data_IF_841300996592
#
_entry.id   IF_841300996592
#
_cell.length_a   1.000
_cell.length_b   1.000
_cell.length_c   1.000
_cell.angle_alpha   90.00
_cell.angle_beta   90.00
_cell.angle_gamma   90.00
#
_symmetry.space_group_name_H-M   'P 1'
#
loop_
_entity.id
_entity.type
_entity.pdbx_description
1 polymer ?
#
# COMPACT_ATOMS: atom_id res chain seq x y z
N UNK A 1 -4.34 -49.89 -19.71
CA UNK A 1 -4.08 -48.73 -18.63
C UNK A 1 -3.10 -47.81 -18.55
N UNK A 2 -2.73 -47.22 -18.59
CA UNK A 2 -1.45 -46.58 -18.34
C UNK A 2 -1.64 -46.10 -16.53
N UNK A 3 -1.05 -46.55 -15.86
CA UNK A 3 -1.28 -46.56 -14.36
C UNK A 3 -0.59 -44.64 -14.30
N UNK A 4 -1.63 -44.13 -13.21
CA UNK A 4 -1.69 -42.70 -12.95
C UNK A 4 -0.81 -42.67 -11.93
N UNK A 5 0.45 -42.48 -12.12
CA UNK A 5 1.67 -42.10 -11.27
C UNK A 5 0.91 -41.08 -10.02
N UNK A 6 0.47 -41.42 -8.72
CA UNK A 6 0.35 -40.77 -8.06
C UNK A 6 1.21 -39.82 -7.54
N UNK A 7 1.07 -38.54 -8.33
CA UNK A 7 2.40 -37.23 -7.89
C UNK A 7 2.20 -36.99 -6.71
N UNK A 8 3.56 -37.77 -6.11
CA UNK A 8 3.86 -37.35 -4.64
C UNK A 8 4.33 -36.01 -4.45
N UNK A 9 4.05 -35.34 -2.94
CA UNK A 9 4.66 -34.27 -2.70
C UNK A 9 5.89 -33.55 -3.18
N UNK A 10 6.59 -33.04 -3.40
CA UNK A 10 7.88 -32.52 -3.67
C UNK A 10 8.81 -32.78 -2.12
N UNK A 11 8.07 -32.14 -0.93
CA UNK A 11 8.80 -31.19 -0.16
C UNK A 11 8.51 -32.25 1.08
N UNK A 12 7.55 -33.42 1.00
CA UNK A 12 7.34 -34.08 2.78
C UNK A 12 7.36 -35.56 2.15
N UNK A 13 7.62 -35.80 0.71
CA UNK A 13 7.89 -37.44 -0.24
C UNK A 13 6.79 -38.27 0.46
N UNK A 14 5.52 -37.76 1.05
CA UNK A 14 4.93 -38.45 0.99
C UNK A 14 3.15 -38.56 1.02
N UNK A 15 2.50 -37.17 1.20
CA UNK A 15 1.45 -36.73 0.36
C UNK A 15 1.15 -36.69 -0.66
N UNK A 16 -0.31 -37.09 -1.27
CA UNK A 16 -0.50 -36.62 -3.03
C UNK A 16 -0.32 -34.87 -2.71
N UNK A 17 -0.01 -34.01 -4.23
CA UNK A 17 -0.35 -33.23 -4.37
C UNK A 17 -1.24 -32.79 -5.00
N UNK A 18 -1.20 -31.36 -4.69
CA UNK A 18 -2.67 -30.46 -4.60
C UNK A 18 -3.21 -29.47 -5.02
N UNK A 19 -1.05 -28.89 -4.60
CA UNK A 19 -1.46 -27.53 -5.32
C UNK A 19 -0.12 -27.58 -6.21
N UNK A 20 0.48 -26.61 -7.59
CA UNK A 20 1.41 -26.39 -8.30
C UNK A 20 2.01 -25.08 -8.00
N UNK A 21 2.73 -24.70 -7.73
CA UNK A 21 3.53 -23.29 -7.51
C UNK A 21 4.88 -22.93 -7.61
N UNK A 22 5.39 -22.42 -8.72
CA UNK A 22 6.70 -22.06 -9.04
C UNK A 22 7.11 -23.03 -9.74
N UNK A 23 6.41 -23.99 -10.81
CA UNK A 23 6.52 -25.70 -10.90
C UNK A 23 7.06 -26.56 -9.87
N UNK A 24 6.83 -26.30 -8.80
CA UNK A 24 7.06 -27.11 -7.48
C UNK A 24 5.18 -27.47 -7.29
N UNK A 25 5.09 -29.17 -7.30
CA UNK A 25 4.27 -29.78 -7.02
C UNK A 25 4.51 -30.20 -4.95
N UNK A 26 3.04 -29.79 -4.45
CA UNK A 26 3.26 -30.10 -3.53
C UNK A 26 1.81 -30.08 -3.08
N UNK A 27 1.64 -30.69 -1.57
CA UNK A 27 0.68 -31.01 -0.33
C UNK A 27 -0.21 -29.85 -0.29
N UNK A 28 -1.02 -29.74 0.73
CA UNK A 28 -1.58 -28.16 0.87
C UNK A 28 -1.22 -28.05 2.23
N UNK A 29 -0.49 -28.48 3.04
CA UNK A 29 0.29 -28.14 4.26
C UNK A 29 1.38 -27.44 3.83
N UNK A 30 2.33 -28.74 3.26
CA UNK A 30 3.52 -27.86 2.71
C UNK A 30 3.86 -26.50 1.40
N UNK A 31 2.45 -26.52 0.98
CA UNK A 31 2.36 -25.45 0.02
C UNK A 31 2.20 -23.83 0.82
N UNK A 32 1.28 -24.19 1.95
CA UNK A 32 1.49 -23.21 3.35
C UNK A 32 2.31 -22.85 4.01
N UNK A 33 2.80 -23.83 4.41
CA UNK A 33 4.52 -23.72 5.19
C UNK A 33 5.74 -22.83 4.01
N UNK A 34 5.42 -22.98 2.58
CA UNK A 34 5.77 -22.52 2.12
C UNK A 34 5.98 -20.93 1.94
N UNK A 35 4.13 -20.54 1.40
CA UNK A 35 4.16 -19.52 1.38
C UNK A 35 4.53 -18.69 2.62
N UNK A 36 4.36 -19.36 3.74
CA UNK A 36 4.69 -18.81 5.21
C UNK A 36 6.26 -18.61 5.26
N UNK A 37 7.13 -19.53 5.14
CA UNK A 37 8.26 -19.08 4.86
C UNK A 37 8.69 -18.12 3.89
N UNK A 38 8.05 -17.22 3.32
CA UNK A 38 8.60 -16.35 2.67
C UNK A 38 8.77 -15.10 3.29
N UNK A 39 7.08 -14.92 4.24
CA UNK A 39 6.88 -14.13 5.04
C UNK A 39 7.63 -13.46 5.89
N UNK A 40 7.77 -15.27 7.05
CA UNK A 40 9.02 -15.13 7.85
C UNK A 40 10.35 -14.34 7.89
N UNK A 41 10.75 -14.94 6.42
CA UNK A 41 12.42 -14.57 6.14
C UNK A 41 12.22 -13.04 5.84
N UNK A 42 11.39 -12.49 5.45
CA UNK A 42 10.93 -11.06 5.45
C UNK A 42 10.91 -9.97 6.87
N UNK A 43 10.58 -10.56 7.73
CA UNK A 43 10.17 -10.07 9.15
C UNK A 43 11.41 -10.49 10.17
N UNK A 44 12.50 -11.13 9.74
CA UNK A 44 13.34 -11.53 10.72
C UNK A 44 14.21 -10.40 11.39
N UNK A 45 14.18 -9.23 10.89
CA UNK A 45 14.82 -8.22 11.77
C UNK A 45 13.55 -7.92 13.01
N UNK A 46 12.25 -8.32 12.92
CA UNK A 46 11.17 -8.30 13.82
C UNK A 46 11.41 -9.06 14.62
N UNK A 47 12.32 -10.57 14.87
CA UNK A 47 12.90 -11.78 15.74
C UNK A 47 12.93 -11.04 17.11
N UNK A 48 12.22 -12.00 18.06
CA UNK A 48 12.93 -11.86 19.76
C UNK A 48 14.10 -11.04 19.89
N UNK A 49 14.97 -11.62 19.40
CA UNK A 49 16.49 -11.25 19.84
C UNK A 49 16.71 -10.08 19.24
N UNK A 50 15.85 -9.43 18.54
CA UNK A 50 16.21 -8.05 18.07
C UNK A 50 15.26 -7.40 18.84
N UNK A 51 14.24 -7.83 19.35
CA UNK A 51 13.26 -6.98 20.28
C UNK A 51 13.91 -5.81 21.22
N UNK A 52 13.96 -4.85 21.47
CA UNK A 52 13.63 -3.45 22.63
C UNK A 52 13.72 -4.40 23.91
N UNK A 53 14.67 -4.19 24.87
CA UNK A 53 14.52 -4.96 25.93
C UNK A 53 14.07 -3.87 27.13
N UNK A 54 13.49 -2.78 26.65
CA UNK A 54 12.75 -1.85 27.51
C UNK A 54 11.17 -2.14 27.33
N UNK A 55 11.16 -2.29 26.33
CA UNK A 55 9.56 -2.35 25.95
C UNK A 55 9.23 -2.94 24.83
N UNK A 56 7.74 -3.75 24.72
CA UNK A 56 7.06 -4.43 22.90
C UNK A 56 7.01 -3.94 22.28
N UNK A 57 7.76 -4.27 21.19
CA UNK A 57 8.05 -3.60 19.88
C UNK A 57 6.04 -3.38 19.17
N UNK A 58 5.80 -2.44 18.29
CA UNK A 58 4.25 -2.18 18.31
C UNK A 58 4.60 -2.29 16.41
N UNK A 59 3.85 -2.81 15.93
CA UNK A 59 4.00 -2.83 14.06
C UNK A 59 1.94 -2.64 13.70
N UNK A 60 2.09 -1.71 13.11
CA UNK A 60 0.82 -1.74 12.33
C UNK A 60 0.77 -2.34 10.93
N UNK A 61 -0.55 -2.64 10.69
CA UNK A 61 -1.04 -3.84 9.53
C UNK A 61 -2.27 -3.09 8.98
N UNK A 62 -2.04 -2.04 7.96
CA UNK A 62 -3.11 -2.17 6.98
C UNK A 62 -4.28 -3.08 6.52
N UNK A 63 -5.89 -2.94 7.40
CA UNK A 63 -6.30 -4.58 6.79
C UNK A 63 -7.34 -3.42 6.21
N UNK A 64 -7.08 -4.31 4.55
CA UNK A 64 -8.10 -3.79 3.58
C UNK A 64 -9.38 -4.72 3.45
N UNK A 65 -9.18 -6.29 4.21
CA UNK A 65 -10.15 -7.13 3.62
C UNK A 65 -10.13 -7.88 2.60
N UNK A 66 -8.73 -7.86 1.39
CA UNK A 66 -8.66 -7.94 0.71
C UNK A 66 -7.54 -9.10 0.96
N UNK A 67 -7.37 -10.33 -0.42
CA UNK A 67 -6.81 -11.47 0.01
C UNK A 67 -5.47 -11.33 0.34
N UNK A 68 -4.60 -10.33 0.06
CA UNK A 68 -3.33 -10.14 0.44
C UNK A 68 -3.34 -9.54 2.03
N UNK A 69 -4.09 -8.39 2.40
CA UNK A 69 -3.95 -8.36 3.81
C UNK A 69 -4.60 -9.37 4.98
N UNK A 70 -5.23 -10.01 3.72
CA UNK A 70 -6.20 -11.20 5.03
C UNK A 70 -4.98 -12.24 5.24
N UNK A 71 -4.33 -12.39 4.31
CA UNK A 71 -3.28 -13.71 4.46
C UNK A 71 -2.38 -13.32 4.98
N UNK A 72 -1.83 -11.65 5.02
CA UNK A 72 -0.77 -11.60 5.61
C UNK A 72 -1.27 -11.61 7.44
N UNK A 73 -2.00 -10.68 7.55
CA UNK A 73 -2.54 -10.99 9.27
C UNK A 73 -2.50 -12.73 9.92
N UNK A 74 -3.36 -13.79 8.81
CA UNK A 74 -2.83 -14.73 9.27
C UNK A 74 -1.76 -15.36 9.56
N UNK A 75 -0.82 -15.29 8.50
CA UNK A 75 0.16 -15.65 8.53
C UNK A 75 1.30 -15.41 9.87
N UNK A 76 0.89 -13.94 10.08
CA UNK A 76 1.35 -13.30 11.41
C UNK A 76 0.97 -13.89 12.63
N UNK A 77 -0.48 -14.29 12.39
CA UNK A 77 -1.02 -14.56 13.44
C UNK A 77 -0.34 -16.14 13.93
N UNK A 78 -0.71 -17.18 12.95
CA UNK A 78 -0.15 -18.58 13.24
C UNK A 78 1.92 -18.65 13.53
N UNK A 79 2.05 -17.44 12.93
CA UNK A 79 3.56 -17.36 13.12
C UNK A 79 3.97 -17.10 15.19
N UNK A 80 3.10 -16.33 15.31
CA UNK A 80 2.88 -15.65 17.13
C UNK A 80 2.51 -16.49 17.77
N UNK A 81 1.55 -17.19 17.48
CA UNK A 81 1.02 -18.52 18.33
C UNK A 81 2.11 -19.44 18.41
N UNK A 82 2.54 -19.67 17.28
CA UNK A 82 3.81 -20.61 17.73
C UNK A 82 4.85 -20.46 18.52
N UNK A 83 5.18 -18.96 18.35
CA UNK A 83 6.39 -18.57 19.35
C UNK A 83 5.84 -18.15 20.75
N UNK A 84 4.44 -17.81 20.96
CA UNK A 84 4.16 -18.90 22.14
C UNK A 84 3.91 -20.13 22.98
N UNK A 85 2.82 -20.92 22.13
CA UNK A 85 3.17 -22.10 22.54
C UNK A 85 5.03 -23.07 22.82
N UNK A 86 5.53 -22.56 21.95
CA UNK A 86 7.25 -22.93 21.97
C UNK A 86 7.70 -22.87 23.33
N UNK A 87 7.14 -21.72 24.42
CA UNK A 87 7.57 -21.17 25.93
C UNK A 87 8.69 -20.11 25.56
N UNK A 88 9.18 -19.25 24.81
CA UNK A 88 9.78 -18.31 24.11
C UNK A 88 8.95 -17.12 24.82
N UNK A 89 7.89 -17.06 25.69
CA UNK A 89 7.09 -16.27 26.61
C UNK A 89 6.69 -15.23 26.26
N UNK A 90 7.64 -14.71 25.27
CA UNK A 90 7.42 -12.88 24.99
C UNK A 90 7.73 -13.17 23.17
N UNK A 91 6.15 -12.50 22.81
CA UNK A 91 5.68 -12.50 21.84
C UNK A 91 7.30 -11.42 20.79
N UNK A 92 7.37 -11.77 19.63
CA UNK A 92 8.46 -11.08 18.83
C UNK A 92 8.27 -9.13 19.26
N UNK A 93 6.67 -9.26 18.77
CA UNK A 93 6.34 -8.07 18.27
C UNK A 93 4.42 -7.91 18.72
N UNK A 94 3.94 -7.11 19.06
CA UNK A 94 2.93 -6.89 18.80
C UNK A 94 2.10 -6.41 17.75
N UNK A 95 0.62 -6.54 17.25
CA UNK A 95 -0.04 -6.03 15.81
C UNK A 95 -1.25 -5.63 16.36
N UNK A 96 -1.20 -4.11 15.77
CA UNK A 96 -1.83 -3.17 15.67
C UNK A 96 -2.76 -3.20 14.54
N UNK A 97 -3.86 -3.36 13.98
CA UNK A 97 -4.58 -3.56 12.67
C UNK A 97 -5.67 -2.59 12.71
N UNK A 98 -5.23 -1.87 11.57
CA UNK A 98 -6.30 -0.59 11.45
C UNK A 98 -6.63 -0.77 10.35
N UNK A 99 -8.31 -0.82 10.30
CA UNK A 99 -9.22 -0.53 9.11
C UNK A 99 -9.32 0.90 8.88
N UNK A 100 -9.26 0.97 7.60
CA UNK A 100 -9.69 2.72 7.31
C UNK A 100 -11.29 2.32 6.49
N UNK A 101 -12.23 3.00 6.72
CA UNK A 101 -13.44 2.67 6.16
C UNK A 101 -13.62 3.40 5.21
N UNK A 102 -13.88 3.11 3.86
CA UNK A 102 -14.69 3.65 3.21
C UNK A 102 -15.98 4.14 3.00
N UNK A 103 -16.35 5.78 2.45
CA UNK A 103 -17.51 6.48 2.63
C UNK A 103 -18.34 5.77 2.10
N UNK A 104 -19.45 5.86 2.74
CA UNK A 104 -20.65 4.90 1.82
C UNK A 104 -20.55 3.66 1.80
N UNK A 105 -19.46 2.87 2.25
CA UNK A 105 -19.95 1.84 2.33
C UNK A 105 -20.61 1.64 3.98
N UNK A 106 -21.45 0.34 3.61
CA UNK A 106 -22.21 -0.12 5.30
C UNK A 106 -21.03 -0.73 6.14
N UNK A 107 -20.61 -1.20 7.37
CA UNK A 107 -20.02 -1.49 8.36
C UNK A 107 -20.51 -2.87 8.07
N UNK A 108 -20.18 -3.98 7.17
CA UNK A 108 -19.88 -5.32 7.28
C UNK A 108 -19.91 -6.22 8.50
N UNK A 109 -19.47 -5.85 9.80
CA UNK A 109 -19.07 -6.04 10.69
C UNK A 109 -18.18 -7.14 10.48
N UNK A 110 -17.13 -7.32 9.39
CA UNK A 110 -16.08 -7.83 8.75
C UNK A 110 -14.78 -7.44 9.70
N UNK A 111 -14.72 -6.38 10.44
CA UNK A 111 -13.75 -6.33 11.45
C UNK A 111 -13.72 -6.97 12.72
N UNK A 112 -15.35 -7.46 13.29
CA UNK A 112 -15.19 -8.10 14.37
C UNK A 112 -15.12 -9.42 14.13
N UNK A 113 -15.17 -10.15 12.94
CA UNK A 113 -14.95 -11.69 12.42
C UNK A 113 -13.13 -11.61 12.73
N UNK A 114 -12.82 -10.47 11.99
CA UNK A 114 -11.29 -10.78 11.99
C UNK A 114 -10.41 -10.93 13.71
N UNK A 115 -11.18 -9.64 14.13
CA UNK A 115 -11.18 -9.74 15.79
C UNK A 115 -11.86 -11.22 16.30
N UNK A 116 -12.70 -11.52 16.64
CA UNK A 116 -12.96 -13.03 16.91
C UNK A 116 -11.96 -14.23 16.64
N UNK A 117 -11.70 -14.29 14.78
CA UNK A 117 -11.00 -15.22 14.46
C UNK A 117 -9.03 -14.82 15.16
N UNK A 118 -8.71 -13.96 15.73
CA UNK A 118 -7.43 -13.94 16.04
C UNK A 118 -7.47 -12.50 16.77
N UNK A 119 -7.87 -12.99 17.85
CA UNK A 119 -8.14 -12.34 19.44
C UNK A 119 -6.48 -12.03 19.57
N UNK A 120 -5.64 -12.34 19.00
CA UNK A 120 -3.95 -12.07 19.64
C UNK A 120 -3.47 -10.77 19.43
N UNK A 121 -4.34 -9.81 18.83
CA UNK A 121 -4.38 -8.51 17.87
C UNK A 121 -5.15 -7.37 18.55
N UNK A 122 -4.14 -5.89 18.50
CA UNK A 122 -5.42 -5.00 19.17
C UNK A 122 -5.61 -4.00 17.59
N UNK A 123 -7.13 -3.79 17.44
CA UNK A 123 -8.16 -3.68 16.15
C UNK A 123 -8.46 -2.02 16.39
N UNK A 124 -8.54 -1.03 15.27
CA UNK A 124 -8.94 -0.13 15.17
C UNK A 124 -9.62 0.36 13.77
N UNK A 125 -10.76 0.88 13.68
CA UNK A 125 -11.40 1.66 13.00
C UNK A 125 -11.76 3.01 12.68
N UNK A 126 -10.78 3.65 11.40
CA UNK A 126 -11.68 5.27 11.33
C UNK A 126 -11.45 5.11 10.02
N UNK A 127 -12.58 6.16 9.82
CA UNK A 127 -12.97 6.81 8.38
C UNK A 127 -11.53 7.84 7.83
N UNK A 128 -11.69 7.33 6.52
CA UNK A 128 -10.67 7.94 5.91
C UNK A 128 -10.52 9.83 6.38
N UNK A 129 -11.62 10.90 6.20
CA UNK A 129 -11.80 11.88 7.08
C UNK A 129 -10.94 12.20 8.27
N UNK A 130 -10.91 10.80 9.12
CA UNK A 130 -10.66 11.53 10.08
C UNK A 130 -8.37 11.79 10.46
N UNK A 131 -8.06 12.12 8.88
CA UNK A 131 -7.26 12.35 8.72
C UNK A 131 -6.86 13.63 9.27
N UNK A 132 -7.75 14.63 9.32
CA UNK A 132 -7.86 15.84 9.81
C UNK A 132 -7.39 15.86 11.32
N UNK A 133 -7.94 14.70 11.92
CA UNK A 133 -7.38 14.44 13.59
C UNK A 133 -5.99 13.85 14.30
N UNK A 134 -5.07 13.38 12.70
CA UNK A 134 -4.38 12.88 12.81
C UNK A 134 -2.92 13.44 12.36
N UNK A 135 -3.02 13.95 11.34
CA UNK A 135 -2.09 15.08 10.46
C UNK A 135 -2.67 16.82 10.65
N UNK A 136 -2.22 17.14 11.52
CA UNK A 136 -2.51 18.78 12.11
C UNK A 136 -2.23 19.93 10.95
N UNK A 137 -1.39 19.24 10.32
CA UNK A 137 -1.27 20.05 8.51
C UNK A 137 -2.02 20.03 7.51
N UNK A 138 -2.57 18.56 7.60
CA UNK A 138 -3.10 18.54 6.43
C UNK A 138 -4.10 19.60 5.74
N UNK A 139 -4.87 20.36 6.99
CA UNK A 139 -5.69 22.02 6.22
C UNK A 139 -5.10 22.19 5.47
N UNK A 140 -3.71 22.62 5.70
CA UNK A 140 -2.97 23.68 5.23
C UNK A 140 -2.38 23.36 4.25
N UNK A 141 -1.74 21.64 4.08
CA UNK A 141 -1.25 21.08 3.11
C UNK A 141 -2.51 21.20 1.36
N UNK A 142 -3.93 21.07 2.90
CA UNK A 142 -4.74 20.63 0.89
C UNK A 142 -5.37 22.25 0.58
N UNK A 143 -5.25 23.17 1.77
CA UNK A 143 -5.42 24.76 1.00
C UNK A 143 -4.61 25.08 0.25
N UNK A 144 -2.74 24.92 0.22
CA UNK A 144 -2.01 25.23 -0.58
C UNK A 144 -1.98 24.45 -1.49
N UNK A 145 -1.81 22.84 -1.77
CA UNK A 145 -2.26 22.03 -2.63
C UNK A 145 -3.29 22.19 -3.56
N UNK A 146 -4.31 22.56 -3.35
CA UNK A 146 -5.93 22.59 -4.17
C UNK A 146 -5.76 24.53 -4.32
N UNK A 147 -6.42 24.88 -3.24
CA UNK A 147 -6.92 26.24 -3.21
C UNK A 147 -7.08 26.86 -1.66
N UNK A 148 -7.31 28.12 -1.45
CA UNK A 148 -7.67 28.37 0.11
C UNK A 148 -8.93 28.32 0.38
N UNK A 149 -10.23 28.17 -0.95
CA UNK A 149 -11.42 27.85 -0.77
C UNK A 149 -12.13 26.85 -0.59
N UNK A 150 -11.08 25.23 -0.48
CA UNK A 150 -11.82 24.16 0.29
C UNK A 150 -11.66 24.13 1.20
N UNK A 151 -11.23 25.33 2.37
CA UNK A 151 -11.14 25.13 3.85
C UNK A 151 -11.35 26.52 4.00
N UNK A 152 -12.11 27.48 3.34
CA UNK A 152 -12.97 28.44 3.47
C UNK A 152 -14.47 28.47 4.16
N UNK A 153 -15.22 27.77 4.25
CA UNK A 153 -16.39 27.47 4.65
C UNK A 153 -16.00 26.37 6.45
N UNK A 154 -16.50 26.98 7.37
CA UNK A 154 -16.20 26.51 8.87
C UNK A 154 -17.22 25.79 9.02
N UNK A 155 -18.04 26.01 8.12
CA UNK A 155 -19.68 25.06 8.45
C UNK A 155 -19.26 23.89 8.19
N UNK A 156 -18.38 23.28 7.27
CA UNK A 156 -18.38 22.31 6.52
C UNK A 156 -17.91 20.71 7.42
N UNK A 157 -18.27 19.86 7.42
CA UNK A 157 -17.98 19.03 7.91
C UNK A 157 -16.44 18.10 7.37
N UNK A 158 -15.58 17.70 8.39
CA UNK A 158 -14.32 17.00 7.83
C UNK A 158 -14.72 16.31 6.85
N UNK A 159 -15.77 15.06 6.58
CA UNK A 159 -16.21 14.47 5.69
C UNK A 159 -16.39 15.15 4.74
N UNK A 160 -16.94 16.42 4.29
CA UNK A 160 -17.67 16.75 3.54
C UNK A 160 -16.30 17.30 2.57
N UNK A 161 -15.59 18.23 3.31
CA UNK A 161 -14.25 18.61 3.10
C UNK A 161 -13.21 17.86 1.75
N UNK A 162 -13.38 16.27 2.73
CA UNK A 162 -12.36 15.50 2.33
C UNK A 162 -13.07 15.27 0.98
N UNK A 163 -14.45 14.54 0.73
CA UNK A 163 -14.75 14.11 -0.42
C UNK A 163 -15.14 15.45 -0.98
N UNK A 164 -15.08 16.38 -1.40
CA UNK A 164 -15.13 17.45 -2.23
C UNK A 164 -13.61 17.73 -2.56
N UNK A 165 -12.85 17.74 -1.32
CA UNK A 165 -10.90 17.74 -2.40
C UNK A 165 -11.09 16.12 -3.26
N UNK A 166 -11.48 15.16 -2.84
CA UNK A 166 -10.82 13.86 -3.89
C UNK A 166 -11.78 14.07 -5.00
N UNK A 167 -12.82 14.55 -5.02
CA UNK A 167 -13.74 14.22 -5.79
C UNK A 167 -13.45 15.77 -6.80
N UNK A 168 -12.69 17.03 -6.55
CA UNK A 168 -11.99 18.05 -7.38
C UNK A 168 -11.31 17.37 -8.81
N UNK A 169 -10.38 16.79 -8.82
CA UNK A 169 -9.50 16.12 -9.61
C UNK A 169 -10.31 15.51 -11.23
N UNK A 170 -10.55 16.16 -11.85
CA UNK A 170 -11.23 16.01 -13.60
C UNK A 170 -10.77 14.76 -13.99
N UNK A 171 -9.43 13.87 -13.88
CA UNK A 171 -9.06 12.68 -14.18
C UNK A 171 -9.33 11.52 -12.93
N UNK A 172 -9.21 10.16 -14.03
CA UNK A 172 -9.62 9.11 -12.77
C UNK A 172 -8.25 8.86 -12.25
N UNK A 173 -7.16 8.97 -13.04
CA UNK A 173 -5.92 9.07 -12.49
C UNK A 173 -5.34 9.78 -11.03
N UNK A 174 -5.98 11.22 -10.95
CA UNK A 174 -5.60 12.08 -10.07
C UNK A 174 -5.88 11.97 -9.16
N UNK A 175 -7.84 11.32 -9.21
CA UNK A 175 -8.54 10.94 -8.08
C UNK A 175 -8.04 10.07 -7.26
N UNK A 176 -7.80 8.86 -7.94
CA UNK A 176 -7.14 7.00 -7.43
C UNK A 176 -5.69 7.79 -6.39
N UNK A 177 -4.91 8.55 -7.49
CA UNK A 177 -3.36 8.74 -6.83
C UNK A 177 -3.81 9.69 -5.64
N UNK A 178 -4.39 10.78 -5.69
CA UNK A 178 -5.05 11.57 -4.07
C UNK A 178 -4.90 10.97 -3.52
N UNK A 179 -6.20 10.14 -3.56
CA UNK A 179 -6.71 9.05 -2.80
C UNK A 179 -5.58 7.84 -1.95
N UNK A 180 -4.76 7.53 -2.68
CA UNK A 180 -4.10 6.83 -2.15
C UNK A 180 -2.68 7.59 -1.58
N UNK A 181 -2.24 8.65 -1.75
CA UNK A 181 -1.35 9.47 -0.78
C UNK A 181 -2.34 9.93 0.80
N UNK A 182 -3.63 10.57 0.70
CA UNK A 182 -4.29 10.61 1.74
C UNK A 182 -4.43 9.34 3.00
N UNK A 183 -5.00 8.25 2.10
CA UNK A 183 -4.83 6.81 3.04
C UNK A 183 -3.18 6.78 3.53
N UNK A 184 -2.47 6.55 2.71
CA UNK A 184 -0.94 6.66 3.14
C UNK A 184 -0.77 7.46 4.33
N UNK A 185 -1.03 8.93 4.70
CA UNK A 185 -0.67 10.13 5.44
C UNK A 185 -1.67 9.86 6.67
N UNK A 186 -2.54 9.02 6.22
CA UNK A 186 -3.34 8.21 7.83
C UNK A 186 -3.07 7.22 8.34
N UNK A 187 -2.43 6.56 7.68
CA UNK A 187 -1.79 5.61 7.89
C UNK A 187 -0.71 5.76 8.92
N UNK A 188 0.05 6.37 8.11
CA UNK A 188 1.35 7.09 9.22
C UNK A 188 1.12 7.98 9.58
N UNK A 189 0.14 8.89 9.78
CA UNK A 189 -0.30 9.61 11.08
C UNK A 189 -0.77 8.94 12.41
N UNK A 190 -1.48 7.53 12.27
CA UNK A 190 -2.40 6.80 13.34
C UNK A 190 -1.15 6.28 13.52
N UNK A 191 -0.20 5.52 12.82
CA UNK A 191 0.91 4.67 13.40
C UNK A 191 2.01 5.35 14.51
N UNK A 192 2.43 6.26 14.18
CA UNK A 192 2.98 7.80 15.01
C UNK A 192 2.04 8.24 16.64
N UNK A 193 1.08 8.07 16.04
CA UNK A 193 -0.19 8.53 17.18
C UNK A 193 0.37 7.26 18.23
N UNK A 194 0.28 5.98 17.60
CA UNK A 194 0.07 5.39 18.42
C UNK A 194 1.24 3.95 18.72
N UNK A 195 2.11 4.90 18.64
CA UNK A 195 3.75 4.74 18.57
C UNK A 195 4.40 3.34 18.10
N UNK A 196 3.48 3.06 16.96
CA UNK A 196 4.15 2.10 15.99
C UNK A 196 5.60 1.80 15.57
N UNK A 197 6.40 1.09 16.22
CA UNK A 197 8.18 0.94 14.93
C UNK A 197 8.03 0.87 13.76
N UNK A 198 7.15 0.48 12.98
CA UNK A 198 6.66 0.40 11.47
C UNK A 198 5.34 0.06 11.05
N UNK A 199 5.38 0.02 9.77
CA UNK A 199 4.03 -0.37 8.92
C UNK A 199 4.38 -1.45 8.19
N UNK A 200 3.43 -2.55 8.35
CA UNK A 200 3.33 -3.88 7.83
C UNK A 200 2.42 -3.62 6.61
N UNK A 201 2.71 -3.20 5.19
CA UNK A 201 1.82 -3.22 4.31
C UNK A 201 1.45 -4.54 3.44
N UNK A 202 0.43 -4.48 3.24
CA UNK A 202 -0.38 -6.02 2.45
C UNK A 202 0.12 -6.21 1.31
N UNK A 203 0.95 -5.14 0.67
CA UNK A 203 1.55 -5.28 -1.18
C UNK A 203 2.33 -6.89 -1.05
N UNK A 204 1.66 -7.44 -2.34
CA UNK A 204 2.29 -8.43 -3.05
C UNK A 204 2.96 -8.03 -3.63
N UNK A 205 3.94 -8.77 -4.51
CA UNK A 205 5.06 -8.58 -5.36
C UNK A 205 4.12 -8.10 -6.69
N UNK A 206 3.12 -8.72 -7.14
CA UNK A 206 2.06 -7.81 -8.26
C UNK A 206 1.87 -6.59 -8.06
N UNK A 207 1.35 -6.54 -6.51
CA UNK A 207 0.68 -5.32 -6.26
C UNK A 207 1.82 -3.98 -6.12
N UNK A 208 3.16 -4.17 -5.86
CA UNK A 208 4.30 -3.75 -5.91
C UNK A 208 5.04 -3.23 -7.40
N UNK A 209 5.03 -4.14 -8.47
CA UNK A 209 5.04 -3.98 -9.70
C UNK A 209 4.00 -2.75 -10.56
N UNK A 210 3.13 -2.92 -9.71
CA UNK A 210 1.94 -2.42 -10.55
C UNK A 210 2.43 -0.97 -9.54
N UNK A 211 2.60 -0.67 -8.55
CA UNK A 211 2.61 -0.33 -7.79
C UNK A 211 3.72 0.75 -8.39
N UNK A 212 4.86 0.16 -8.51
CA UNK A 212 6.30 0.47 -9.20
C UNK A 212 5.95 1.56 -10.87
N UNK A 213 5.44 0.86 -11.66
CA UNK A 213 5.12 0.87 -13.18
C UNK A 213 4.42 2.54 -12.67
N UNK A 214 3.72 2.52 -12.25
CA UNK A 214 2.35 3.52 -11.67
C UNK A 214 3.15 4.61 -11.60
N UNK A 215 3.69 4.43 -10.42
CA UNK A 215 4.92 5.79 -9.74
C UNK A 215 5.67 6.05 -10.99
N UNK A 216 6.17 5.43 -12.20
CA UNK A 216 6.84 5.88 -13.06
C UNK A 216 6.15 6.27 -14.31
N UNK A 217 5.52 6.18 -14.11
CA UNK A 217 4.57 6.65 -15.37
C UNK A 217 3.43 8.17 -14.65
N UNK A 218 3.74 8.31 -13.82
CA UNK A 218 3.07 9.46 -13.17
C UNK A 218 4.20 10.40 -12.49
N UNK A 219 5.66 9.86 -13.21
CA UNK A 219 6.61 10.48 -12.85
C UNK A 219 7.41 10.48 -12.11
N UNK A 220 7.04 10.33 -11.22
CA UNK A 220 7.66 9.57 -9.32
C UNK A 220 8.77 8.61 -9.43
N UNK A 221 9.46 8.68 -10.45
CA UNK A 221 10.53 7.81 -10.73
C UNK A 221 11.73 8.22 -9.43
N UNK A 222 11.80 9.10 -9.28
CA UNK A 222 13.22 9.53 -8.27
C UNK A 222 12.68 9.09 -6.94
N UNK A 223 11.48 9.15 -6.48
CA UNK A 223 10.87 8.42 -5.39
C UNK A 223 10.24 7.12 -5.38
N UNK A 224 10.31 6.32 -6.15
CA UNK A 224 9.56 5.34 -6.76
C UNK A 224 10.22 4.16 -5.34
N UNK A 225 11.49 3.83 -5.00
CA UNK A 225 11.96 3.25 -4.10
C UNK A 225 11.41 3.05 -2.90
N UNK A 226 11.28 4.58 -2.54
CA UNK A 226 9.97 4.70 -1.17
C UNK A 226 9.43 4.44 -1.11
N UNK A 227 8.44 3.96 -1.81
CA UNK A 227 7.45 4.14 -1.77
C UNK A 227 6.86 1.87 -2.00
N UNK A 228 8.10 1.28 -2.41
CA UNK A 228 7.72 0.05 -2.65
C UNK A 228 8.83 -0.78 -2.39
N UNK A 229 9.92 -0.46 -1.78
CA UNK A 229 10.65 -0.84 -1.05
C UNK A 229 10.80 -1.14 0.89
N UNK A 230 11.39 -1.72 1.35
CA UNK A 230 11.96 -1.98 2.54
C UNK A 230 12.67 -0.98 3.06
N UNK A 231 12.30 -0.42 3.69
CA UNK A 231 13.29 0.60 4.31
C UNK A 231 12.68 1.64 5.56
N UNK A 232 13.67 2.56 5.50
CA UNK A 232 12.64 3.96 6.50
C UNK A 232 12.18 4.55 5.44
N UNK A 233 10.78 4.62 5.62
CA UNK A 233 9.90 5.91 4.83
C UNK A 233 10.80 7.50 4.79
N UNK A 234 10.54 8.52 3.83
CA UNK A 234 10.40 10.05 4.00
C UNK A 234 9.43 10.39 5.08
N UNK A 235 8.87 9.53 5.90
CA UNK A 235 7.87 10.11 6.75
C UNK A 235 8.62 9.42 8.18
N UNK A 236 9.46 9.40 7.88
CA UNK A 236 10.19 9.07 9.11
C UNK A 236 9.53 7.60 9.94
N UNK A 237 9.09 6.86 9.30
CA UNK A 237 8.77 5.64 10.05
C UNK A 237 9.10 4.18 8.97
N UNK A 238 9.20 3.07 9.38
CA UNK A 238 9.35 2.27 8.66
C UNK A 238 8.38 1.34 8.29
N UNK A 239 8.48 1.51 6.36
CA UNK A 239 7.94 0.11 6.17
C UNK A 239 8.58 -1.14 5.66
N UNK A 240 7.17 -2.08 5.38
CA UNK A 240 7.63 -3.34 5.16
C UNK A 240 6.88 -3.59 4.31
N UNK A 241 6.92 -4.71 3.46
CA UNK A 241 6.30 -5.52 2.75
C UNK A 241 6.48 -6.90 2.85
N UNK A 242 6.40 -7.56 3.80
CA UNK A 242 5.74 -8.77 3.98
C UNK A 242 5.82 -9.96 3.01
N UNK A 243 4.84 -9.52 2.08
CA UNK A 243 4.28 -10.25 1.14
C UNK A 243 5.15 -10.17 -0.76
N UNK A 244 6.36 -9.30 -0.33
CA UNK A 244 6.64 -8.49 -1.60
C UNK A 244 7.70 -9.70 -2.64
N UNK A 245 7.95 -11.13 -2.04
CA UNK A 245 8.17 -12.24 -2.85
C UNK A 245 6.78 -13.20 -3.37
N UNK A 246 5.58 -12.75 -3.41
CA UNK A 246 4.58 -13.65 -3.22
C UNK A 246 3.68 -12.78 -4.32
N UNK A 247 3.14 -13.72 -5.00
CA UNK A 247 2.44 -13.22 -6.59
C UNK A 247 0.76 -13.23 -5.74
N UNK A 248 -0.04 -12.35 -6.48
CA UNK A 248 -1.80 -12.23 -5.94
C UNK A 248 -1.71 -13.71 -6.24
N UNK A 249 -1.16 -14.32 -7.23
CA UNK A 249 -2.71 -15.92 -7.43
C UNK A 249 -2.24 -16.81 -6.60
N UNK A 250 -0.49 -16.46 -5.71
CA UNK A 250 -0.63 -17.64 -5.15
C UNK A 250 -1.24 -17.46 -3.61
N UNK A 251 -1.34 -15.67 -3.35
CA UNK A 251 -2.43 -15.63 -1.98
C UNK A 251 -3.54 -15.72 -2.10
N UNK A 252 -4.25 -16.08 -3.44
CA UNK A 252 -5.39 -16.31 -3.77
C UNK A 252 -5.70 -17.84 -2.88
N UNK A 253 -4.82 -18.53 -3.87
CA UNK A 253 -4.83 -20.03 -3.92
C UNK A 253 -4.58 -20.41 -2.31
N UNK A 254 -3.50 -19.36 -1.75
CA UNK A 254 -3.51 -19.74 -0.16
C UNK A 254 -4.75 -19.13 0.76
N UNK A 255 -5.51 -18.24 0.68
CA UNK A 255 -6.52 -17.84 1.01
C UNK A 255 -7.53 -19.00 0.81
N UNK A 256 -7.76 -19.55 -0.31
CA UNK A 256 -8.66 -20.65 -0.29
C UNK A 256 -8.52 -21.83 0.56
N UNK A 257 -6.96 -21.85 0.76
CA UNK A 257 -6.81 -23.47 1.59
C UNK A 257 -6.51 -23.28 3.28
N UNK A 258 -5.85 -22.10 3.75
CA UNK A 258 -5.65 -21.49 4.79
C UNK A 258 -6.33 -20.61 5.82
N UNK A 259 -6.88 -19.92 4.71
CA UNK A 259 -8.03 -18.86 5.85
C UNK A 259 -8.96 -19.44 6.17
N UNK A 260 -9.44 -19.05 7.22
CA UNK A 260 -11.34 -19.61 7.61
C UNK A 260 -12.24 -19.41 6.68
N UNK A 261 -12.95 -19.92 6.65
CA UNK A 261 -14.27 -19.35 5.42
C UNK A 261 -15.01 -18.36 5.65
N UNK A 262 -15.29 -18.11 6.91
CA UNK A 262 -15.88 -17.07 7.28
C UNK A 262 -14.63 -15.73 6.73
N UNK A 263 -13.83 -15.46 6.88
CA UNK A 263 -12.81 -14.59 6.29
C UNK A 263 -12.44 -14.71 4.78
N UNK A 264 -12.97 -15.90 4.13
CA UNK A 264 -12.33 -15.51 2.38
C UNK A 264 -13.24 -14.59 1.77
N UNK A 265 -12.90 -14.08 1.28
CA UNK A 265 -13.29 -12.59 0.53
C UNK A 265 -13.37 -13.08 -0.89
N UNK A 266 -14.60 -12.90 -1.10
CA UNK A 266 -15.02 -12.85 -2.22
C UNK A 266 -14.73 -11.54 -2.62
N UNK A 267 -13.72 -11.13 -4.10
CA UNK A 267 -12.99 -10.59 -4.24
C UNK A 267 -14.01 -9.49 -4.99
N UNK A 268 -14.28 -8.32 -4.80
CA UNK A 268 -15.05 -7.26 -5.49
C UNK A 268 -14.45 -6.39 -6.16
N UNK A 269 -13.25 -6.56 -6.65
CA UNK A 269 -12.64 -5.32 -7.42
C UNK A 269 -12.29 -5.89 -9.02
N UNK A 270 -12.53 -7.53 -9.56
CA UNK A 270 -13.08 -8.47 -10.45
C UNK A 270 -13.90 -8.01 -10.96
N UNK A 271 -15.08 -8.27 -10.19
CA UNK A 271 -16.18 -7.77 -11.17
C UNK A 271 -16.38 -6.25 -11.35
N UNK A 272 -15.50 -5.04 -11.01
CA UNK A 272 -15.54 -4.18 -11.31
C UNK A 272 -15.20 -3.45 -12.39
N UNK A 273 -13.61 -4.08 -12.68
CA UNK A 273 -13.05 -3.62 -13.63
C UNK A 273 -12.86 -4.53 -15.04
N UNK A 274 -13.49 -5.27 -15.22
CA UNK A 274 -14.41 -5.78 -16.71
C UNK A 274 -15.25 -5.19 -17.16
N UNK A 275 -15.57 -4.40 -16.47
CA UNK A 275 -16.91 -3.66 -16.98
C UNK A 275 -16.34 -1.87 -17.50
N UNK A 276 -15.52 -1.64 -17.32
CA UNK A 276 -14.98 -0.42 -17.42
C UNK A 276 -14.06 -0.25 -18.54
N UNK A 277 -14.51 0.57 -19.47
CA UNK A 277 -14.09 0.80 -20.52
C UNK A 277 -12.77 1.78 -20.56
N UNK A 278 -11.87 1.63 -21.00
CA UNK A 278 -10.11 1.33 -20.74
C UNK A 278 -10.35 3.26 -20.89
N UNK A 279 -10.76 3.94 -20.85
CA UNK A 279 -11.17 5.37 -21.59
C UNK A 279 -11.54 6.24 -20.03
N UNK A 280 -12.09 4.88 -18.88
CA UNK A 280 -12.28 6.03 -17.54
C UNK A 280 -11.55 5.09 -16.71
N UNK A 281 -10.30 4.47 -16.76
CA UNK A 281 -9.03 3.63 -15.83
C UNK A 281 -8.38 4.72 -14.99
N UNK A 282 -7.87 4.26 -14.08
CA UNK A 282 -7.14 5.18 -13.62
C UNK A 282 -5.72 4.55 -14.31
N UNK A 283 -4.40 5.35 -14.66
CA UNK A 283 -3.40 4.56 -14.44
C UNK A 283 -2.79 3.32 -13.72
N UNK A 284 -3.10 3.49 -12.39
CA UNK A 284 -2.96 2.14 -11.20
C UNK A 284 -3.91 0.82 -11.41
N UNK A 285 -5.29 1.22 -12.16
CA UNK A 285 -5.68 0.31 -12.38
C UNK A 285 -5.53 -0.61 -13.38
N UNK A 286 -5.28 0.40 -14.38
CA UNK A 286 -4.93 -0.27 -16.03
C UNK A 286 -3.26 -1.03 -15.75
N UNK A 287 -2.75 -0.68 -14.75
CA UNK A 287 -1.19 -1.55 -14.31
C UNK A 287 -1.25 -2.46 -13.49
N UNK A 288 -2.32 -2.19 -12.86
CA UNK A 288 -3.11 -3.57 -12.02
C UNK A 288 -3.59 -4.38 -13.05
N UNK A 289 -4.24 -4.31 -13.47
CA UNK A 289 -4.82 -5.55 -14.45
C UNK A 289 -4.05 -5.75 -15.48
N UNK A 290 -2.65 -4.64 -15.76
CA UNK A 290 -1.49 -5.68 -16.66
C UNK A 290 -0.91 -6.42 -16.39
N UNK A 291 -0.48 -6.34 -14.76
CA UNK A 291 0.39 -7.28 -13.88
C UNK A 291 -0.59 -8.48 -13.97
N UNK A 292 -1.53 -8.29 -13.57
CA UNK A 292 -2.69 -9.41 -13.20
C UNK A 292 -2.37 -10.34 -14.56
N UNK A 293 -2.77 -9.58 -15.59
CA UNK A 293 -3.25 -10.15 -17.24
C UNK A 293 -1.95 -10.97 -17.42
N UNK A 294 -0.86 -10.31 -17.56
CA UNK A 294 0.61 -10.80 -17.99
C UNK A 294 1.80 -11.29 -17.40
N UNK A 295 1.53 -11.21 -15.72
CA UNK A 295 1.74 -11.94 -14.72
C UNK A 295 2.25 -13.32 -14.68
N UNK A 296 1.10 -14.12 -14.98
CA UNK A 296 1.15 -15.18 -14.86
C UNK A 296 1.69 -15.81 -16.20
N UNK A 297 1.67 -15.29 -17.65
CA UNK A 297 2.43 -15.52 -18.33
C UNK A 297 3.63 -15.56 -18.28
N UNK A 298 4.60 -14.14 -17.35
CA UNK A 298 5.77 -14.05 -17.52
C UNK A 298 6.09 -13.78 -15.81
N UNK A 299 6.25 -14.50 -15.11
CA UNK A 299 6.37 -14.30 -13.73
C UNK A 299 8.14 -13.33 -13.20
N UNK A 300 8.96 -14.10 -14.09
CA UNK A 300 10.47 -13.46 -14.07
C UNK A 300 10.12 -11.54 -14.49
N UNK A 301 9.64 -11.56 -15.67
CA UNK A 301 8.97 -9.48 -15.36
C UNK A 301 8.80 -9.06 -14.19
N UNK A 302 7.77 -9.56 -13.72
CA UNK A 302 7.12 -8.73 -12.56
C UNK A 302 8.25 -8.65 -11.06
N UNK A 303 8.98 -9.73 -11.46
CA UNK A 303 9.73 -10.07 -9.97
C UNK A 303 11.52 -9.26 -10.16
N UNK A 304 11.70 -8.73 -11.32
CA UNK A 304 12.43 -7.98 -12.21
C UNK A 304 12.10 -6.26 -12.37
N UNK A 305 10.75 -5.98 -12.53
CA UNK A 305 10.51 -4.85 -12.02
C UNK A 305 10.80 -4.41 -10.42
N UNK A 306 10.09 -5.08 -9.59
CA UNK A 306 10.61 -4.65 -8.43
C UNK A 306 12.27 -4.41 -7.51
N UNK A 307 12.67 -5.66 -8.42
CA UNK A 307 14.43 -5.36 -7.79
C UNK A 307 14.82 -4.35 -8.70
N UNK A 308 14.49 -3.92 -9.94
CA UNK A 308 15.17 -2.75 -10.79
C UNK A 308 14.92 -1.32 -10.15
N UNK A 309 13.79 -1.14 -9.57
CA UNK A 309 13.19 -0.05 -8.23
C UNK A 309 14.17 -0.36 -7.54
N UNK A 310 14.24 -1.36 -6.45
CA UNK A 310 15.17 -1.76 -5.35
C UNK A 310 16.53 -1.58 -5.18
N UNK A 311 17.09 -1.08 -6.73
CA UNK A 311 18.59 -0.71 -7.36
C UNK A 311 18.52 0.99 -7.36
N UNK A 312 17.80 1.31 -7.47
CA UNK A 312 17.19 2.94 -7.35
C UNK A 312 17.59 3.75 -5.98
N UNK A 313 18.75 4.12 -5.65
CA UNK A 313 19.52 4.69 -4.42
C UNK A 313 18.85 6.28 -4.37
N UNK A 314 18.08 6.39 -3.58
CA UNK A 314 17.23 7.66 -3.20
C UNK A 314 18.61 8.05 -2.08
N UNK A 315 19.24 9.34 -2.20
CA UNK A 315 19.86 10.15 -1.11
C UNK A 315 19.06 9.98 0.06
N UNK A 316 20.04 9.97 1.36
CA UNK A 316 19.78 9.69 2.32
C UNK A 316 18.76 11.03 2.46
N UNK A 317 17.38 11.22 3.42
CA UNK A 317 16.28 12.06 2.97
C UNK A 317 16.66 13.29 4.19
N UNK A 318 17.98 13.55 4.37
CA UNK A 318 17.90 15.23 5.22
C UNK A 318 18.43 16.34 4.39
N UNK A 319 19.12 15.89 2.85
CA UNK A 319 19.58 16.35 2.29
C UNK A 319 18.64 17.56 1.32
N UNK A 320 17.13 16.94 1.10
CA UNK A 320 16.72 17.78 -0.03
C UNK A 320 15.03 17.72 0.76
N UNK A 321 14.16 18.87 -0.93
CA UNK A 321 12.87 19.33 -0.17
C UNK A 321 11.81 17.73 -0.30
N UNK A 322 11.07 18.11 0.48
CA UNK A 322 10.01 17.02 0.34
C UNK A 322 8.51 17.96 -0.36
N UNK A 323 7.93 16.80 -1.01
CA UNK A 323 6.47 17.51 -1.80
C UNK A 323 5.92 17.64 -0.98
N UNK A 324 5.25 18.66 -0.74
CA UNK A 324 4.07 18.98 0.55
C UNK A 324 2.90 18.09 0.13
N UNK A 325 2.41 17.79 -0.47
CA UNK A 325 1.18 16.56 -0.14
C UNK A 325 1.48 15.39 -0.32
N UNK A 326 2.30 14.86 -0.93
CA UNK A 326 3.12 13.09 -0.83
C UNK A 326 4.25 12.80 0.09
N UNK A 327 4.85 14.09 0.47
CA UNK A 327 6.10 13.94 1.54
C UNK A 327 7.06 13.47 1.11
N UNK A 328 7.32 12.93 -0.16
CA UNK A 328 7.96 12.34 -0.94
C UNK A 328 9.38 13.27 -1.25
N UNK A 329 10.90 12.58 -0.87
CA UNK A 329 12.03 13.41 -1.42
C UNK A 329 11.98 14.12 -3.29
N UNK A 330 11.90 15.51 -3.14
CA UNK A 330 11.86 15.80 -4.89
C UNK A 330 13.40 16.13 -4.76
N UNK A 331 13.60 15.73 -6.67
CA UNK A 331 14.83 15.96 -7.05
C UNK A 331 14.78 17.54 -7.05
N UNK A 332 15.90 18.02 -7.09
CA UNK A 332 16.25 19.78 -7.40
C UNK A 332 17.38 20.04 -8.25
N UNK A 333 18.27 18.42 -8.74
CA UNK A 333 19.02 18.46 -9.70
C UNK A 333 18.83 18.49 -11.12
N UNK A 334 17.69 18.02 -11.34
CA UNK A 334 16.77 17.82 -12.66
C UNK A 334 16.70 18.86 -13.44
N UNK A 335 17.31 18.85 -14.69
CA UNK A 335 16.42 19.54 -15.93
C UNK A 335 15.13 19.47 -16.35
N UNK A 336 14.56 20.46 -16.63
CA UNK A 336 12.94 20.14 -16.98
C UNK A 336 13.35 19.09 -18.16
N UNK A 337 12.50 18.30 -18.27
CA UNK A 337 11.79 17.09 -18.94
C UNK A 337 11.34 17.64 -20.25
N UNK A 338 10.75 18.77 -20.73
CA UNK A 338 10.02 19.21 -21.34
C UNK A 338 11.25 20.54 -22.34
N UNK A 339 12.47 20.64 -21.54
CA UNK A 339 13.46 21.87 -21.85
C UNK A 339 14.29 21.19 -21.28
N UNK A 340 15.42 20.45 -22.48
CA UNK A 340 16.76 19.94 -21.75
C UNK A 340 18.33 21.25 -21.96
N UNK A 341 18.15 22.11 -22.01
CA UNK A 341 19.04 23.26 -22.31
C UNK A 341 18.41 24.51 -21.84
N UNK A 342 17.91 24.34 -20.42
CA UNK A 342 17.80 25.42 -19.71
C UNK A 342 18.74 25.77 -18.26
N UNK A 343 19.66 26.62 -18.06
CA UNK A 343 20.75 27.01 -17.00
C UNK A 343 20.34 27.55 -16.00
N UNK A 344 18.80 27.57 -15.68
CA UNK A 344 17.95 28.23 -14.56
C UNK A 344 16.78 27.60 -13.69
N UNK A 345 17.57 27.02 -12.62
CA UNK A 345 16.54 26.47 -11.11
C UNK A 345 15.40 25.45 -11.51
N UNK A 346 16.07 24.22 -11.05
CA UNK A 346 14.80 23.28 -10.69
C UNK A 346 13.80 23.60 -10.10
N UNK A 347 12.76 24.00 -11.01
CA UNK A 347 11.52 23.60 -10.73
C UNK A 347 10.50 23.35 -12.36
N UNK A 348 9.84 22.09 -12.21
CA UNK A 348 9.68 21.82 -13.32
C UNK A 348 8.46 23.31 -13.95
N UNK A 349 8.88 23.84 -14.87
CA UNK A 349 7.49 24.65 -15.13
C UNK A 349 6.43 24.54 -15.51
N UNK A 350 5.63 23.78 -14.88
CA UNK A 350 3.95 23.47 -15.14
C UNK A 350 3.08 25.20 -14.80
N UNK A 351 2.63 25.47 -16.23
CA UNK A 351 2.16 26.54 -16.05
C UNK A 351 0.16 26.26 -15.07
N UNK A 352 0.46 26.32 -14.20
CA UNK A 352 -1.00 26.29 -13.53
C UNK A 352 -1.76 27.22 -14.09
N UNK A 353 -2.89 27.60 -14.79
CA UNK A 353 -3.84 28.04 -15.08
C UNK A 353 -4.46 29.19 -14.13
N UNK A 354 -4.47 28.40 -12.85
CA UNK A 354 -5.18 29.74 -11.95
C UNK A 354 -4.01 30.50 -11.34
N UNK A 355 -2.78 30.53 -11.85
CA UNK A 355 -1.82 31.48 -11.26
C UNK A 355 -1.84 31.64 -9.88
N UNK A 356 -1.96 30.72 -9.17
CA UNK A 356 -1.95 30.36 -7.38
C UNK A 356 -0.58 30.49 -7.48
N UNK A 357 0.29 30.66 -6.25
CA UNK A 357 1.43 30.47 -5.74
C UNK A 357 1.71 29.83 -5.35
N UNK A 358 2.52 28.88 -5.11
CA UNK A 358 2.82 27.52 -4.44
C UNK A 358 4.18 27.92 -3.51
N UNK A 359 4.09 27.77 -2.00
CA UNK A 359 5.09 28.29 -1.34
C UNK A 359 5.66 26.99 -0.94
N UNK A 360 5.39 25.97 -1.15
CA UNK A 360 5.90 24.64 -0.77
C UNK A 360 6.34 23.81 -2.03
N UNK A 361 7.03 22.69 -2.03
CA UNK A 361 7.34 22.06 -3.15
C UNK A 361 6.70 21.03 -3.56
N UNK A 362 6.49 20.49 -4.65
CA UNK A 362 6.30 19.59 -5.03
C UNK A 362 6.73 18.62 -6.02
N UNK A 363 6.65 17.27 -5.72
CA UNK A 363 7.43 16.30 -7.11
C UNK A 363 6.32 16.41 -8.20
N UNK A 364 7.24 15.84 -9.42
CA UNK A 364 6.98 16.25 -10.90
C UNK A 364 5.14 15.34 -10.41
N UNK A 365 5.14 14.40 -10.21
CA UNK A 365 3.69 13.62 -9.98
C UNK A 365 2.21 14.14 -9.44
N UNK A 366 2.55 15.00 -7.98
CA UNK A 366 1.90 15.69 -7.85
C UNK A 366 1.55 17.38 -8.33
N UNK A 367 2.52 18.09 -8.80
CA UNK A 367 2.41 18.98 -9.80
C UNK A 367 1.61 18.61 -11.18
N UNK A 368 1.70 17.68 -11.54
CA UNK A 368 0.53 16.89 -12.66
C UNK A 368 -0.81 17.05 -12.07
N UNK A 369 -1.05 16.30 -11.11
CA UNK A 369 -1.97 15.74 -10.72
C UNK A 369 -2.64 17.20 -10.10
N UNK A 370 -2.41 18.23 -9.61
CA UNK A 370 -2.47 19.46 -9.48
C UNK A 370 -3.34 19.66 -10.48
N UNK A 371 -3.01 20.17 -11.64
CA UNK A 371 -3.28 20.83 -12.95
C UNK A 371 -4.67 20.16 -13.22
N UNK A 372 -5.35 19.38 -12.68
CA UNK A 372 -6.27 18.76 -13.00
C UNK A 372 -7.54 19.15 -11.78
N UNK A 373 -6.87 19.75 -10.57
CA UNK A 373 -7.71 20.02 -9.75
C UNK A 373 -8.77 21.25 -10.03
N UNK A 374 -10.31 21.10 -9.70
CA UNK A 374 -11.03 22.41 -10.25
C UNK A 374 -10.97 22.96 -8.92
N UNK A 375 -11.38 24.43 -8.78
CA UNK A 375 -11.95 24.69 -7.29
C UNK A 375 -12.87 24.93 -7.17
N UNK A 376 -13.67 24.59 -5.87
CA UNK A 376 -15.26 24.34 -5.63
C UNK A 376 -16.10 25.35 -6.07
N UNK A 377 -17.09 24.82 -6.42
CA UNK A 377 -18.02 26.15 -6.97
C UNK A 377 -19.53 26.36 -5.77
N UNK A 378 -18.67 27.04 -5.14
CA UNK A 378 -19.65 27.55 -4.30
C UNK A 378 -20.79 28.26 -4.83
N UNK A 379 -22.47 27.75 -4.54
CA UNK A 379 -23.27 28.40 -5.28
C UNK A 379 -23.33 30.14 -4.69
N UNK A 380 -23.60 30.91 -4.95
CA UNK A 380 -23.41 32.45 -4.49
C UNK A 380 -24.80 31.83 -3.50
N UNK A 381 -24.67 32.35 -2.39
CA UNK A 381 -25.65 32.76 -1.31
C UNK A 381 -27.01 33.50 -1.43
#
# INVERSE_FOLDING_TARGET
MKGQSMDICMDCKVASVTQTVRKRELCQQCFILFIGSKVVKRIEKYRPQNAPKDRQRKLLLPLSFGVSSSSLLHILNLQLERQISNGIGRRAYDIHVLNVAVYGQPDSGRLDLFRETYPLHTYSQVPLHSIFQYDTAIKDVISEYGCPEFVGDPSMTDAELLNLFLSSPSSATSRTDIGAIIFTRLVVAFAKEHNCDGILWGDSDSRLASKALSNVAKGRGFSASCDVCDGMSPWGIQFNFPLRDLFKFELSTYASVALPKSLIVADPERLSMDNLTNKNMSIENLLAHYVETQGEKYPGIMANIVRTIDKLNVPPGDAGSKCILCSMPVDNSGEDPANPVGTECSQYVLKDHRELPITGTLCYGCARSRLDISSPKFAPS
#
